data_IF_930343860304
#
_entry.id   IF_930343860304
#
_cell.length_a   1.000
_cell.length_b   1.000
_cell.length_c   1.000
_cell.angle_alpha   90.00
_cell.angle_beta   90.00
_cell.angle_gamma   90.00
#
_symmetry.space_group_name_H-M   'P 1'
#
loop_
_entity.id
_entity.type
_entity.pdbx_description
1 polymer ?
#
# COMPACT_ATOMS: atom_id res chain seq x y z
N UNK A 1 -14.75 29.61 12.50
CA UNK A 1 -15.02 28.88 11.36
C UNK A 1 -14.11 29.24 10.16
N UNK A 2 -13.84 28.90 9.20
CA UNK A 2 -13.01 29.38 8.36
C UNK A 2 -14.19 30.37 7.52
N UNK A 3 -14.11 31.60 7.30
CA UNK A 3 -14.97 32.04 6.02
C UNK A 3 -15.38 30.93 5.00
N UNK A 4 -17.08 30.94 4.77
CA UNK A 4 -17.16 29.66 3.58
C UNK A 4 -16.47 30.56 2.23
N UNK A 5 -15.75 29.91 1.17
CA UNK A 5 -15.56 30.02 -0.37
C UNK A 5 -17.07 30.07 -1.04
N UNK A 6 -16.95 31.70 -1.72
CA UNK A 6 -18.68 31.95 -2.24
C UNK A 6 -17.44 32.14 -3.74
N UNK A 7 -18.46 30.94 -4.75
CA UNK A 7 -18.22 31.50 -5.98
C UNK A 7 -19.25 31.78 -6.79
N UNK A 8 -19.28 32.82 -7.22
CA UNK A 8 -20.21 33.66 -8.10
C UNK A 8 -20.54 33.62 -9.44
N UNK A 9 -19.24 33.54 -9.73
CA UNK A 9 -18.86 33.89 -11.29
C UNK A 9 -18.66 32.14 -12.16
N UNK A 10 -19.43 32.36 -13.36
CA UNK A 10 -19.35 30.89 -13.92
C UNK A 10 -18.29 31.19 -14.95
N UNK A 11 -17.75 29.79 -15.08
CA UNK A 11 -16.49 29.59 -15.95
C UNK A 11 -16.56 29.96 -17.13
N UNK A 12 -16.35 31.04 -17.67
CA UNK A 12 -16.45 30.75 -19.19
C UNK A 12 -15.44 30.23 -20.23
N UNK A 13 -15.67 29.65 -21.77
CA UNK A 13 -14.39 29.01 -22.31
C UNK A 13 -13.48 29.15 -22.17
N UNK A 14 -12.79 28.10 -21.43
CA UNK A 14 -11.31 28.52 -21.39
C UNK A 14 -10.31 26.86 -22.30
N UNK A 15 -9.11 27.42 -22.65
CA UNK A 15 -8.54 26.29 -23.52
C UNK A 15 -6.53 26.53 -23.01
N UNK A 16 -6.97 25.83 -21.78
CA UNK A 16 -5.18 26.41 -20.69
C UNK A 16 -5.19 24.87 -20.40
N UNK A 17 -3.89 24.13 -20.33
CA UNK A 17 -2.93 23.14 -19.87
C UNK A 17 -3.22 23.32 -18.35
N UNK A 18 -3.10 22.90 -17.69
CA UNK A 18 -2.70 22.65 -16.12
C UNK A 18 -2.02 21.97 -15.78
N UNK A 19 -1.31 22.01 -14.71
CA UNK A 19 -0.10 21.19 -14.46
C UNK A 19 -1.06 20.53 -12.86
N UNK A 20 -1.08 19.42 -12.42
CA UNK A 20 -1.52 18.97 -10.75
C UNK A 20 -0.46 18.18 -10.82
N UNK A 21 -0.04 18.27 -8.95
CA UNK A 21 0.57 17.01 -8.16
C UNK A 21 -0.23 15.29 -8.48
N UNK A 22 0.80 14.72 -8.16
CA UNK A 22 0.73 13.33 -8.05
C UNK A 22 -0.76 12.79 -7.26
N UNK A 23 -1.46 11.78 -7.30
CA UNK A 23 -2.68 11.28 -6.64
C UNK A 23 -1.61 10.42 -5.74
N UNK A 24 -2.23 11.03 -4.31
CA UNK A 24 -0.95 9.75 -3.06
C UNK A 24 -1.63 8.44 -3.33
N UNK A 25 -2.66 8.15 -3.84
CA UNK A 25 -3.23 6.81 -3.32
C UNK A 25 -2.78 6.32 -4.48
N UNK A 26 -2.31 6.31 -6.02
CA UNK A 26 -2.14 6.20 -6.84
C UNK A 26 -0.64 6.36 -6.81
N UNK A 27 0.04 6.78 -6.20
CA UNK A 27 1.73 6.98 -6.18
C UNK A 27 2.27 5.70 -5.36
N UNK A 28 1.39 5.41 -4.03
CA UNK A 28 1.38 4.12 -3.49
C UNK A 28 1.18 3.43 -3.77
N UNK A 29 -0.11 3.27 -4.62
CA UNK A 29 -0.17 1.41 -5.72
C UNK A 29 0.98 1.26 -6.80
N UNK A 30 1.35 2.35 -7.34
CA UNK A 30 2.63 2.37 -8.01
C UNK A 30 3.67 1.82 -7.67
N UNK A 31 3.87 2.16 -6.70
CA UNK A 31 5.22 2.11 -5.65
C UNK A 31 5.42 0.49 -5.28
N UNK A 32 4.27 -0.40 -5.17
CA UNK A 32 4.00 -1.46 -4.47
C UNK A 32 3.71 -2.58 -5.66
N UNK A 33 3.01 -2.11 -6.62
CA UNK A 33 2.83 -2.88 -8.15
C UNK A 33 4.47 -2.79 -8.25
N UNK A 34 4.89 -1.81 -8.80
CA UNK A 34 6.40 -1.52 -9.36
C UNK A 34 7.23 -2.95 -8.46
N UNK A 35 7.11 -2.69 -7.29
CA UNK A 35 7.67 -3.51 -6.50
C UNK A 35 7.78 -5.26 -6.91
N UNK A 36 6.68 -6.05 -7.74
CA UNK A 36 6.44 -7.18 -7.61
C UNK A 36 6.94 -7.21 -9.39
N UNK A 37 6.73 -5.85 -10.10
CA UNK A 37 7.57 -6.00 -11.33
C UNK A 37 8.81 -6.53 -11.79
N UNK A 38 8.95 -7.25 -12.52
CA UNK A 38 10.53 -7.78 -13.13
C UNK A 38 11.00 -6.16 -14.07
N UNK A 39 12.30 -5.75 -13.82
CA UNK A 39 13.05 -4.83 -14.18
C UNK A 39 13.25 -3.51 -13.38
N UNK A 40 13.37 -2.77 -14.50
CA UNK A 40 12.74 -1.04 -14.00
C UNK A 40 11.66 -0.46 -14.02
N UNK A 41 10.74 -0.21 -12.90
CA UNK A 41 9.85 0.85 -13.08
C UNK A 41 10.15 2.60 -13.10
N UNK A 42 9.43 3.54 -13.64
CA UNK A 42 9.94 4.80 -13.92
C UNK A 42 8.86 5.23 -13.25
N UNK A 43 8.66 6.53 -12.71
CA UNK A 43 7.26 7.13 -12.40
C UNK A 43 8.23 9.25 -12.41
N UNK A 44 7.38 9.92 -13.37
CA UNK A 44 7.39 10.74 -13.16
C UNK A 44 6.36 11.83 -12.59
N UNK A 45 6.34 12.65 -11.64
CA UNK A 45 5.20 13.32 -11.33
C UNK A 45 4.30 12.62 -10.07
N UNK A 46 5.58 11.61 -9.64
CA UNK A 46 5.11 10.62 -8.17
C UNK A 46 5.28 11.86 -7.29
N UNK A 47 3.69 11.77 -6.41
CA UNK A 47 3.80 12.39 -4.98
C UNK A 47 4.40 11.99 -3.70
N UNK A 48 5.67 12.69 -3.57
CA UNK A 48 6.47 12.64 -2.28
C UNK A 48 5.98 12.54 -1.26
N UNK A 49 4.56 12.22 -0.87
CA UNK A 49 4.19 13.12 0.64
C UNK A 49 4.95 11.44 1.40
N UNK A 50 4.98 11.57 2.76
CA UNK A 50 5.33 11.09 4.16
C UNK A 50 4.61 9.49 3.83
N UNK A 51 3.38 9.30 3.47
CA UNK A 51 2.86 8.20 3.10
C UNK A 51 3.35 7.30 2.02
N UNK A 52 4.01 7.92 1.08
CA UNK A 52 4.63 7.70 -0.42
C UNK A 52 6.07 7.45 -0.23
N UNK A 53 6.18 8.05 0.58
CA UNK A 53 8.25 7.73 1.52
C UNK A 53 7.80 6.61 2.25
N UNK A 54 6.83 6.56 3.09
CA UNK A 54 6.85 5.25 3.80
C UNK A 54 6.76 4.04 3.09
N UNK A 55 5.84 4.06 1.90
CA UNK A 55 6.11 3.02 1.21
C UNK A 55 7.35 2.48 0.42
N UNK A 56 7.74 3.21 0.06
CA UNK A 56 9.34 3.29 -0.55
C UNK A 56 10.25 2.28 0.46
N UNK A 57 9.84 3.34 1.69
CA UNK A 57 10.96 2.58 2.61
C UNK A 57 10.59 1.37 2.89
N UNK A 58 8.99 1.28 3.22
CA UNK A 58 8.67 -0.57 3.50
C UNK A 58 9.05 -1.46 1.84
N UNK A 59 8.82 -0.97 0.74
CA UNK A 59 9.57 -1.95 -0.11
C UNK A 59 11.28 -2.03 -0.05
N UNK A 60 11.79 -0.94 0.24
CA UNK A 60 13.53 -0.98 0.26
C UNK A 60 13.62 -2.17 1.46
N UNK A 61 13.10 -2.27 2.75
CA UNK A 61 13.06 -3.00 3.84
C UNK A 61 12.33 -4.54 3.17
N UNK A 62 11.95 -4.98 2.22
CA UNK A 62 11.78 -6.16 1.43
C UNK A 62 12.96 -6.48 0.33
N UNK A 63 14.16 -5.32 0.55
CA UNK A 63 15.01 -5.65 -0.53
C UNK A 63 14.87 -5.16 -1.95
N UNK A 64 13.68 -4.94 -2.11
CA UNK A 64 13.31 -3.67 -3.27
C UNK A 64 14.51 -2.46 -3.31
N UNK A 65 15.67 -2.42 -4.27
CA UNK A 65 15.90 -0.93 -4.33
C UNK A 65 15.17 -0.48 -5.00
N UNK A 66 15.53 1.04 -4.63
CA UNK A 66 14.85 2.60 -5.45
C UNK A 66 15.54 3.33 -5.54
N UNK A 67 15.51 4.24 -6.56
CA UNK A 67 15.84 5.87 -6.42
C UNK A 67 15.16 7.03 -7.12
N UNK A 68 15.19 7.90 -5.98
CA UNK A 68 14.59 9.32 -6.42
C UNK A 68 15.43 10.08 -6.48
N UNK A 69 15.29 10.95 -7.64
CA UNK A 69 15.89 11.92 -7.68
C UNK A 69 14.63 13.55 -7.80
N UNK A 70 15.03 14.85 -8.11
CA UNK A 70 14.11 15.37 -8.92
C UNK A 70 13.23 15.34 -9.72
N UNK A 71 13.25 14.75 -11.08
CA UNK A 71 12.73 14.30 -12.32
C UNK A 71 11.74 13.07 -12.05
N UNK A 72 12.02 11.93 -11.16
CA UNK A 72 11.55 10.95 -11.61
C UNK A 72 12.13 10.11 -10.15
N UNK A 73 11.13 8.77 -9.98
CA UNK A 73 11.47 7.72 -9.19
C UNK A 73 11.35 6.34 -9.67
N UNK A 74 12.84 5.81 -9.57
CA UNK A 74 12.86 4.90 -10.18
C UNK A 74 12.60 3.21 -8.99
N UNK A 75 11.99 2.02 -9.36
CA UNK A 75 11.88 1.03 -8.59
C UNK A 75 12.44 0.01 -9.52
N UNK A 76 13.41 -0.95 -8.73
CA UNK A 76 14.18 -2.13 -9.56
C UNK A 76 13.39 -3.57 -8.53
N UNK A 77 12.08 -3.42 -10.12
CA UNK A 77 10.90 -4.77 -9.12
C UNK A 77 12.30 -6.20 -9.14
N UNK A 78 11.36 -6.85 -8.66
CA UNK A 78 12.35 -8.63 -8.48
C UNK A 78 10.99 -9.66 -8.94
N UNK A 79 9.97 -9.27 -9.45
CA UNK A 79 9.20 -9.91 -9.32
C UNK A 79 7.96 -10.55 -8.02
N UNK A 80 7.21 -11.58 -8.28
CA UNK A 80 6.15 -11.82 -7.39
C UNK A 80 6.63 -12.51 -6.42
N UNK A 81 8.11 -13.06 -6.57
CA UNK A 81 8.55 -14.09 -5.72
C UNK A 81 9.54 -13.33 -5.14
N UNK A 82 10.45 -12.11 -5.66
CA UNK A 82 11.55 -11.57 -5.38
C UNK A 82 12.22 -10.84 -4.46
N UNK A 83 10.86 -10.94 -2.72
CA UNK A 83 11.03 -10.18 -1.84
C UNK A 83 12.57 -11.05 -1.25
N UNK A 84 13.80 -10.33 -0.33
CA UNK A 84 14.61 -10.75 -0.39
C UNK A 84 14.64 -9.80 1.39
N UNK A 85 14.49 -10.15 2.49
CA UNK A 85 14.21 -9.36 4.01
C UNK A 85 15.16 -10.26 4.89
N UNK A 86 15.31 -9.54 5.68
CA UNK A 86 16.05 -10.91 7.29
C UNK A 86 14.69 -11.14 8.15
N UNK A 87 15.02 -12.06 8.95
CA UNK A 87 14.04 -12.60 10.14
C UNK A 87 13.65 -11.04 11.04
N UNK A 88 12.29 -11.38 11.14
CA UNK A 88 11.80 -10.12 12.22
C UNK A 88 11.90 -8.73 12.05
N UNK A 89 11.83 -8.40 10.97
CA UNK A 89 11.52 -7.46 10.39
C UNK A 89 10.51 -6.46 10.75
N UNK A 90 10.19 -5.19 10.46
CA UNK A 90 9.54 -4.15 11.15
C UNK A 90 8.71 -3.16 9.81
N UNK A 91 7.82 -3.26 9.56
CA UNK A 91 7.60 -2.26 8.37
C UNK A 91 6.64 -1.05 9.36
N UNK A 92 6.73 0.12 9.16
CA UNK A 92 6.20 1.13 9.57
C UNK A 92 5.45 2.06 8.57
N UNK A 93 4.39 1.88 8.71
CA UNK A 93 3.48 2.13 7.79
C UNK A 93 2.90 3.64 8.01
N UNK A 94 3.39 4.50 9.25
CA UNK A 94 3.13 6.04 9.77
C UNK A 94 1.42 5.99 9.86
N UNK A 95 0.98 6.88 9.04
CA UNK A 95 -0.49 7.26 9.32
C UNK A 95 -0.89 6.79 7.70
N UNK A 96 -0.23 6.00 7.27
CA UNK A 96 -0.93 5.86 5.74
C UNK A 96 -1.88 4.40 5.44
N UNK A 97 -3.14 5.16 5.47
CA UNK A 97 -4.03 3.32 5.40
C UNK A 97 -4.21 2.78 4.07
N UNK A 98 -3.60 3.46 3.36
CA UNK A 98 -3.54 2.89 2.09
C UNK A 98 -2.25 2.18 1.96
N UNK A 99 -1.05 1.92 2.13
CA UNK A 99 -0.39 1.34 2.61
C UNK A 99 -0.23 0.21 3.45
N UNK A 100 -0.55 0.62 4.71
CA UNK A 100 -1.01 -0.54 5.80
C UNK A 100 -1.43 -1.56 5.48
N UNK A 101 -2.40 -1.35 4.82
CA UNK A 101 -3.92 -2.02 4.45
C UNK A 101 -3.35 -2.67 3.08
N UNK A 102 -2.28 -2.35 1.71
CA UNK A 102 -1.95 -2.96 0.83
C UNK A 102 -1.02 -3.42 0.83
N UNK A 103 -0.41 -3.53 1.47
CA UNK A 103 1.15 -3.96 1.57
C UNK A 103 0.64 -5.60 2.49
N UNK A 104 -0.21 -5.78 3.25
CA UNK A 104 -0.70 -7.42 3.37
C UNK A 104 -0.89 -7.88 2.31
N UNK A 105 -1.53 -7.49 0.74
CA UNK A 105 -1.77 -8.26 -0.16
C UNK A 105 -0.92 -8.81 -0.69
N UNK A 106 0.67 -7.93 -0.39
CA UNK A 106 2.06 -8.66 -0.51
C UNK A 106 2.38 -9.45 -0.22
N UNK A 107 2.47 -9.95 0.96
CA UNK A 107 2.84 -10.33 2.52
C UNK A 107 2.41 -11.76 2.71
N UNK A 108 1.06 -12.15 1.97
CA UNK A 108 0.59 -13.34 2.52
C UNK A 108 1.10 -14.64 2.01
N UNK A 109 2.75 -14.69 1.15
CA UNK A 109 3.40 -15.75 0.45
C UNK A 109 4.93 -15.46 1.26
N UNK A 110 5.20 -14.59 2.18
CA UNK A 110 6.03 -14.66 2.64
C UNK A 110 6.74 -15.63 3.51
N UNK A 111 7.56 -15.84 3.48
CA UNK A 111 8.33 -16.70 4.67
C UNK A 111 8.54 -16.77 5.84
N UNK A 112 9.22 -15.59 6.11
CA UNK A 112 9.18 -14.90 7.88
C UNK A 112 8.16 -14.21 8.17
N UNK A 113 7.65 -13.97 9.35
CA UNK A 113 6.65 -12.94 10.02
C UNK A 113 7.10 -11.74 9.54
N UNK A 114 6.47 -11.15 9.56
CA UNK A 114 6.74 -9.47 9.19
C UNK A 114 5.41 -8.81 10.43
N UNK A 115 5.98 -7.19 11.41
CA UNK A 115 5.50 -6.87 11.86
C UNK A 115 5.05 -5.45 11.05
N UNK A 116 3.67 -5.44 11.07
CA UNK A 116 3.39 -3.77 10.57
C UNK A 116 2.83 -2.98 11.48
N UNK A 117 3.47 -1.67 11.71
CA UNK A 117 3.50 -0.73 12.78
C UNK A 117 2.25 0.51 12.11
N UNK A 118 2.01 1.57 12.81
CA UNK A 118 1.57 2.65 12.17
C UNK A 118 1.59 3.69 13.45
N UNK A 119 1.47 5.36 13.19
CA UNK A 119 1.31 6.11 14.13
C UNK A 119 -0.09 5.56 15.21
N UNK A 120 -0.36 6.61 16.38
CA UNK A 120 -1.71 6.92 16.85
C UNK A 120 -2.67 6.05 16.43
N UNK A 121 -3.16 7.22 15.04
CA UNK A 121 -3.99 7.19 14.40
C UNK A 121 -4.06 6.19 13.59
N UNK A 122 -3.69 5.56 13.19
CA UNK A 122 -3.56 4.26 12.11
C UNK A 122 -4.06 3.54 12.96
N UNK A 123 -3.16 3.12 14.25
CA UNK A 123 -3.40 2.17 14.81
C UNK A 123 -4.97 2.02 16.14
N UNK A 124 -5.59 3.23 15.37
CA UNK A 124 -6.75 3.08 15.64
C UNK A 124 -7.99 2.18 14.62
N UNK A 125 -7.63 2.13 13.83
CA UNK A 125 -8.77 1.64 12.63
C UNK A 125 -8.58 -0.09 12.93
N UNK A 126 -9.77 0.00 12.29
CA UNK A 126 -9.17 -1.74 12.20
C UNK A 126 -9.05 -2.29 11.18
N UNK A 127 -8.64 -3.84 10.87
CA UNK A 127 -7.84 -4.31 9.84
C UNK A 127 -8.79 -5.10 9.20
N UNK A 128 -9.61 -6.01 10.17
CA UNK A 128 -10.36 -7.01 10.03
C UNK A 128 -10.90 -7.01 8.53
N UNK A 129 -11.12 -5.13 7.78
CA UNK A 129 -11.63 -5.73 6.66
C UNK A 129 -10.53 -6.13 5.43
N UNK A 130 -9.57 -6.08 5.77
CA UNK A 130 -8.37 -6.93 4.69
C UNK A 130 -8.07 -7.88 5.12
N UNK A 131 -7.61 -8.19 6.44
CA UNK A 131 -7.35 -9.60 7.01
C UNK A 131 -8.08 -10.57 7.10
N UNK A 132 -9.07 -10.76 7.35
CA UNK A 132 -10.05 -11.57 6.90
C UNK A 132 -10.66 -11.99 5.71
N UNK A 133 -10.38 -11.22 4.48
CA UNK A 133 -10.18 -11.52 3.15
C UNK A 133 -9.25 -12.59 2.72
N UNK A 134 -8.01 -11.82 3.68
CA UNK A 134 -6.53 -12.50 3.22
C UNK A 134 -6.08 -13.88 4.17
N UNK A 135 -6.81 -14.28 5.27
CA UNK A 135 -6.89 -15.40 5.78
C UNK A 135 -7.38 -16.45 5.13
N UNK A 136 -8.23 -16.04 4.24
CA UNK A 136 -8.96 -17.12 2.97
C UNK A 136 -8.11 -18.17 2.48
N UNK A 137 -7.19 -16.93 1.78
CA UNK A 137 -6.02 -17.49 0.74
C UNK A 137 -5.03 -18.31 1.97
N UNK A 138 -5.15 -18.44 3.14
CA UNK A 138 -4.55 -19.06 3.83
C UNK A 138 -3.01 -18.49 4.53
N UNK A 139 -3.04 -17.23 4.53
CA UNK A 139 -1.85 -16.46 5.70
C UNK A 139 -2.90 -16.05 6.80
N UNK A 140 -1.62 -15.99 8.02
CA UNK A 140 -2.45 -15.61 9.15
C UNK A 140 -2.05 -14.66 10.10
N UNK A 141 -2.50 -13.70 10.48
CA UNK A 141 -2.86 -12.62 11.26
C UNK A 141 -2.50 -12.30 12.85
N UNK A 142 -1.82 -11.96 13.58
CA UNK A 142 -2.09 -12.03 14.69
C UNK A 142 -2.13 -10.36 15.13
N UNK A 143 -3.15 -10.12 15.18
CA UNK A 143 -4.03 -8.44 15.63
C UNK A 143 -3.64 -7.98 16.78
N UNK A 144 -3.58 -6.81 17.44
CA UNK A 144 -3.94 -6.44 18.70
C UNK A 144 -5.49 -6.67 19.56
N UNK A 145 -5.53 -6.57 20.72
CA UNK A 145 -7.32 -6.97 21.73
C UNK A 145 -7.56 -5.62 20.58
N UNK A 146 -7.71 -4.82 20.10
CA UNK A 146 -8.76 -4.03 19.35
C UNK A 146 -8.93 -4.01 17.82
N UNK A 147 -8.33 -5.31 17.36
CA UNK A 147 -8.15 -5.47 16.16
C UNK A 147 -7.86 -4.87 14.98
N UNK A 148 -6.24 -3.90 15.39
CA UNK A 148 -5.67 -2.84 14.77
C UNK A 148 -4.62 -3.03 14.77
N UNK A 149 -3.55 -1.75 14.53
CA UNK A 149 -2.27 -2.18 14.84
C UNK A 149 -1.67 -1.93 16.21
N UNK A 150 -0.22 -2.72 16.44
CA UNK A 150 0.43 -3.30 15.65
C UNK A 150 -0.21 -4.90 15.51
N UNK A 151 0.26 -5.11 13.99
CA UNK A 151 0.03 -6.71 13.55
C UNK A 151 0.97 -6.99 12.93
N UNK A 152 0.89 -8.63 13.40
CA UNK A 152 1.39 -9.35 13.03
C UNK A 152 1.26 -10.57 11.90
N UNK A 153 1.90 -10.55 10.01
CA UNK A 153 1.38 -11.44 9.18
C UNK A 153 2.36 -12.51 8.66
N UNK A 154 1.57 -13.81 9.26
CA UNK A 154 2.62 -15.23 8.67
C UNK A 154 2.33 -15.24 7.08
N UNK A 155 3.03 -15.46 6.50
CA UNK A 155 2.45 -15.47 4.72
C UNK A 155 2.70 -16.98 5.13
N UNK A 156 1.81 -17.79 3.85
CA UNK A 156 1.21 -19.01 3.52
C UNK A 156 2.23 -19.67 1.83
N UNK A 157 2.73 -20.23 2.14
CA UNK A 157 3.77 -20.81 1.28
C UNK A 157 2.72 -22.17 -0.47
N UNK A 158 1.31 -22.06 0.62
CA UNK A 158 0.19 -22.69 -0.15
C UNK A 158 -0.85 -22.19 0.52
N UNK A 159 -1.06 -20.85 -1.16
CA UNK A 159 -1.94 -20.38 -1.21
C UNK A 159 -3.24 -21.15 -1.61
N UNK A 160 -4.38 -20.93 -1.40
CA UNK A 160 -5.60 -21.38 -1.23
C UNK A 160 -6.52 -20.29 -2.47
N UNK A 161 -6.96 -21.13 -3.47
CA UNK A 161 -7.95 -20.28 -4.21
C UNK A 161 -9.32 -19.19 -3.57
N UNK A 162 -10.25 -18.67 -3.92
CA UNK A 162 -11.20 -17.95 -2.89
C UNK A 162 -12.42 -17.41 -3.51
N UNK A 163 -13.34 -17.81 -3.46
CA UNK A 163 -14.21 -17.15 -3.90
C UNK A 163 -15.00 -16.41 -2.71
N UNK A 164 -14.40 -14.92 -3.04
CA UNK A 164 -14.45 -14.00 -1.88
C UNK A 164 -16.13 -12.69 -2.80
N UNK A 165 -17.06 -12.48 -1.50
CA UNK A 165 -18.11 -11.75 -2.04
C UNK A 165 -17.96 -10.47 -1.64
N UNK A 166 -17.27 -9.26 -1.77
CA UNK A 166 -17.08 -7.73 -1.18
C UNK A 166 -18.71 -7.15 -0.82
N UNK A 167 -19.26 -6.98 0.34
CA UNK A 167 -20.12 -6.68 0.49
C UNK A 167 -20.12 -5.14 0.84
N UNK A 168 -18.94 -4.52 1.22
CA UNK A 168 -19.35 -3.04 1.61
C UNK A 168 -18.54 -2.16 0.80
N UNK A 169 -18.04 -2.41 -0.27
CA UNK A 169 -17.53 -2.22 -1.65
C UNK A 169 -16.52 -1.29 -1.34
N UNK A 170 -15.38 -2.30 -0.78
CA UNK A 170 -14.25 -1.71 -0.48
C UNK A 170 -13.24 -1.53 -1.80
N UNK A 171 -12.57 -0.75 -1.86
CA UNK A 171 -11.30 -0.50 -3.21
C UNK A 171 -10.30 -0.96 -2.65
N UNK A 172 -10.00 -0.81 -1.17
CA UNK A 172 -8.73 -1.74 -0.54
C UNK A 172 -8.80 -3.18 -1.00
N UNK A 173 -10.14 -3.86 -0.55
CA UNK A 173 -10.03 -5.35 -0.31
C UNK A 173 -10.15 -5.56 -2.39
N UNK A 174 -10.85 -4.71 -3.04
CA UNK A 174 -10.49 -5.73 -4.38
C UNK A 174 -9.51 -5.38 -4.95
N UNK A 175 -8.46 -4.20 -4.47
CA UNK A 175 -7.04 -4.29 -5.09
C UNK A 175 -6.06 -5.01 -4.04
N UNK A 176 -6.50 -5.80 -3.25
CA UNK A 176 -5.82 -6.88 -2.38
C UNK A 176 -5.83 -8.06 -3.14
N UNK A 177 -7.10 -8.36 -3.40
CA UNK A 177 -7.79 -9.58 -4.34
C UNK A 177 -6.76 -9.30 -5.81
N UNK A 178 -6.79 -8.76 -6.22
CA UNK A 178 -6.25 -8.21 -7.81
C UNK A 178 -4.60 -8.58 -7.90
N UNK A 179 -4.18 -8.95 -6.92
CA UNK A 179 -2.88 -9.44 -6.41
C UNK A 179 -2.38 -10.88 -7.02
N UNK A 180 -3.22 -11.64 -6.64
CA UNK A 180 -3.32 -12.83 -6.53
C UNK A 180 -4.63 -13.39 -7.56
N UNK A 181 -4.58 -12.84 -8.53
CA UNK A 181 -5.76 -14.07 -9.69
C UNK A 181 -4.73 -14.11 -10.47
#
# INVERSE_FOLDING_TARGET
MPDPLIINDKIGRFKKVISVSGDKSISIRWVLLSSLAKGVSNAKNLLLSEDVLAAIRAVNILGIKSKITKKEVKIYGKGIKGYNYKKNITIDARNSGTLGRLILGLLINTTYPIKIIGDNSLSKRDFRRVTQPLSKFGAQFKLNKSKSLPLTIFGSQKLKSVKYIEKKGSAQCKSLSLIHI
#
